data_IF_812417007394
#
_entry.id   IF_812417007394
#
_cell.length_a   1.000
_cell.length_b   1.000
_cell.length_c   1.000
_cell.angle_alpha   90.00
_cell.angle_beta   90.00
_cell.angle_gamma   90.00
#
_symmetry.space_group_name_H-M   'P 1'
#
loop_
_entity.id
_entity.type
_entity.pdbx_description
1 polymer ?
#
# COMPACT_ATOMS: atom_id res chain seq x y z
N UNK A 1 -13.22 -12.56 -4.44
CA UNK A 1 -12.69 -12.26 -3.49
C UNK A 1 -11.02 -12.07 -3.26
N UNK A 2 -9.98 -11.87 -3.12
CA UNK A 2 -8.75 -11.91 -3.10
C UNK A 2 -8.27 -12.72 -2.72
N UNK A 3 -6.89 -13.72 -2.42
CA UNK A 3 -6.42 -14.42 -1.79
C UNK A 3 -5.29 -13.82 -0.98
N UNK A 4 -5.50 -14.05 0.93
CA UNK A 4 -4.86 -13.76 1.63
C UNK A 4 -3.40 -14.48 1.80
N UNK A 5 -2.25 -14.13 1.59
CA UNK A 5 -1.39 -14.96 1.68
C UNK A 5 -0.10 -14.50 2.74
N UNK A 6 -0.50 -14.55 4.10
CA UNK A 6 0.57 -14.42 5.16
C UNK A 6 2.06 -14.79 5.32
N UNK A 7 2.54 -13.74 5.22
CA UNK A 7 4.18 -13.70 5.15
C UNK A 7 4.90 -13.00 6.09
N UNK A 8 6.07 -13.36 5.87
CA UNK A 8 7.39 -12.70 7.16
C UNK A 8 7.49 -11.33 6.72
N UNK A 9 7.22 -10.46 7.46
CA UNK A 9 7.50 -9.11 7.54
C UNK A 9 9.23 -9.08 7.43
N UNK A 10 10.00 -9.15 6.51
CA UNK A 10 11.26 -9.10 6.01
C UNK A 10 11.86 -7.95 4.94
N UNK A 11 12.78 -7.46 5.36
CA UNK A 11 13.17 -6.13 3.92
C UNK A 11 14.10 -6.97 3.09
N UNK A 12 14.33 -8.60 3.12
CA UNK A 12 14.95 -9.39 2.59
C UNK A 12 14.50 -10.32 2.12
N UNK A 13 13.13 -10.40 2.08
CA UNK A 13 11.93 -11.32 1.83
C UNK A 13 12.54 -11.54 -0.05
N UNK A 14 12.23 -13.06 0.19
CA UNK A 14 12.08 -13.58 -1.40
C UNK A 14 11.08 -13.03 -2.25
N UNK A 15 10.19 -12.48 -1.48
CA UNK A 15 9.21 -11.68 -2.53
C UNK A 15 9.38 -10.04 -2.20
N UNK A 16 9.05 -10.15 -4.04
CA UNK A 16 9.56 -8.71 -5.02
C UNK A 16 8.44 -7.73 -3.82
N UNK A 17 7.38 -7.33 -3.88
CA UNK A 17 6.31 -6.49 -3.21
C UNK A 17 6.52 -6.27 -1.75
N UNK A 18 7.40 -7.07 -1.13
CA UNK A 18 6.78 -7.06 0.30
C UNK A 18 8.88 -6.31 0.51
N UNK A 19 10.11 -7.39 0.18
CA UNK A 19 10.43 -6.41 0.32
C UNK A 19 10.85 -4.79 -0.34
N UNK A 20 10.52 -4.84 -1.35
CA UNK A 20 10.50 -3.18 -2.21
C UNK A 20 9.71 -2.30 -1.58
N UNK A 21 8.26 -2.56 -0.32
CA UNK A 21 7.24 -2.00 0.08
C UNK A 21 8.62 -1.51 1.13
N UNK A 22 9.03 -2.77 2.31
CA UNK A 22 9.52 -2.50 3.66
C UNK A 22 10.92 -1.41 3.33
N UNK A 23 11.87 -1.82 2.31
CA UNK A 23 13.04 -1.03 1.43
C UNK A 23 12.23 0.61 1.66
N UNK A 24 11.28 1.07 0.42
CA UNK A 24 10.74 2.40 0.61
C UNK A 24 10.04 2.80 2.15
N UNK A 25 9.44 1.89 2.90
CA UNK A 25 9.24 2.20 3.80
C UNK A 25 9.80 3.07 5.15
N UNK A 26 11.61 2.54 5.17
CA UNK A 26 12.65 2.75 5.73
C UNK A 26 12.98 3.24 5.56
N UNK A 27 13.54 3.76 3.98
CA UNK A 27 13.73 5.36 3.04
C UNK A 27 13.12 6.29 3.15
N UNK A 28 11.65 6.59 3.16
CA UNK A 28 10.75 7.42 3.70
C UNK A 28 10.89 7.78 4.86
N UNK A 29 10.62 7.00 5.77
CA UNK A 29 10.84 7.27 7.57
C UNK A 29 12.22 7.77 7.59
N UNK A 30 13.35 7.13 7.21
CA UNK A 30 14.76 8.20 7.37
C UNK A 30 15.30 9.47 6.88
N UNK A 31 14.19 9.91 5.25
CA UNK A 31 14.35 10.94 5.18
C UNK A 31 13.98 12.43 5.79
N UNK A 32 15.66 12.70 5.67
CA UNK A 32 15.58 13.87 6.85
C UNK A 32 15.71 14.98 5.43
N UNK A 33 14.27 15.58 5.33
CA UNK A 33 14.09 17.10 4.82
C UNK A 33 13.77 17.44 3.31
N UNK A 34 13.12 18.45 3.53
CA UNK A 34 12.78 19.34 2.51
C UNK A 34 11.58 19.10 1.22
N UNK A 35 10.62 17.89 1.27
CA UNK A 35 10.03 17.65 0.26
C UNK A 35 9.05 16.29 0.26
N UNK A 36 9.47 15.60 1.01
CA UNK A 36 9.14 13.88 1.50
C UNK A 36 7.58 14.66 2.16
N UNK A 37 6.66 13.05 1.76
CA UNK A 37 5.32 13.89 2.65
C UNK A 37 5.36 13.50 4.16
N UNK A 38 5.07 14.85 4.81
CA UNK A 38 5.30 14.99 6.44
C UNK A 38 4.09 14.29 6.98
N UNK A 39 4.98 13.67 7.90
CA UNK A 39 4.42 13.20 8.92
C UNK A 39 4.32 11.29 8.78
N UNK A 40 4.62 10.84 7.55
CA UNK A 40 4.46 9.64 7.70
C UNK A 40 5.78 9.40 8.57
N UNK A 41 5.68 8.63 10.10
CA UNK A 41 6.48 7.80 10.71
C UNK A 41 6.45 5.87 10.48
N UNK A 42 7.13 5.58 11.71
CA UNK A 42 7.64 3.43 11.63
C UNK A 42 6.21 3.21 11.79
N UNK A 43 5.26 3.95 12.51
CA UNK A 43 3.68 3.69 12.92
C UNK A 43 2.77 3.80 11.35
N UNK A 44 3.32 4.65 10.73
CA UNK A 44 2.24 4.70 9.37
C UNK A 44 2.05 3.50 8.56
N UNK A 45 1.13 2.96 8.31
CA UNK A 45 0.72 1.30 7.37
C UNK A 45 0.85 2.11 6.05
N UNK A 46 1.88 0.91 5.27
CA UNK A 46 2.62 0.78 4.18
C UNK A 46 1.67 0.02 3.11
N UNK A 47 2.03 0.02 2.11
CA UNK A 47 1.45 -1.03 0.91
C UNK A 47 2.15 -0.91 -0.15
N UNK A 48 2.22 -1.88 -1.46
CA UNK A 48 2.97 -2.10 -2.31
C UNK A 48 2.15 -2.52 -3.70
N UNK A 49 1.90 -2.29 -4.78
CA UNK A 49 1.28 -2.55 -5.82
C UNK A 49 2.07 -2.31 -6.89
N UNK A 50 2.66 -3.82 -7.99
CA UNK A 50 2.84 -3.73 -8.97
C UNK A 50 1.71 -3.61 -10.18
N UNK A 51 1.51 -3.40 -10.91
CA UNK A 51 0.72 -2.99 -12.03
C UNK A 51 1.35 -3.27 -13.45
N UNK A 52 0.12 -3.15 -14.60
CA UNK A 52 0.93 -3.33 -16.30
C UNK A 52 0.14 -2.30 -16.37
N UNK A 53 0.92 -0.90 -17.10
CA UNK A 53 1.14 -0.11 -17.64
C UNK A 53 0.14 -0.14 -18.69
N UNK A 54 -0.74 0.99 -18.96
CA UNK A 54 -1.85 0.85 -20.38
C UNK A 54 -1.06 1.08 -21.31
N UNK A 55 -1.00 0.00 -22.47
CA UNK A 55 -0.60 0.14 -23.33
C UNK A 55 1.01 -0.42 -23.57
N UNK A 56 1.33 -0.78 -22.50
CA UNK A 56 2.71 -1.53 -22.07
C UNK A 56 3.02 -2.81 -21.77
N UNK A 57 3.77 -3.39 -22.02
CA UNK A 57 3.96 -4.47 -21.96
C UNK A 57 5.55 -4.83 -20.27
N UNK A 58 5.21 -3.93 -20.00
CA UNK A 58 6.02 -3.11 -18.96
C UNK A 58 5.18 -2.99 -17.39
N UNK A 59 5.78 -3.12 -16.69
CA UNK A 59 5.41 -3.30 -15.17
C UNK A 59 5.68 -2.03 -14.04
N UNK A 60 4.74 -1.10 -13.86
CA UNK A 60 5.44 -0.31 -13.21
C UNK A 60 4.90 -0.34 -11.24
N UNK A 61 5.53 0.48 -10.41
CA UNK A 61 5.16 0.32 -9.10
C UNK A 61 4.49 1.79 -8.00
N UNK A 62 3.47 1.44 -7.15
CA UNK A 62 3.29 2.41 -6.34
C UNK A 62 3.58 1.98 -5.27
N UNK A 63 3.80 2.90 -4.36
CA UNK A 63 3.89 3.05 -2.50
C UNK A 63 2.86 3.50 -2.05
N UNK A 64 2.05 2.94 -1.51
CA UNK A 64 1.11 3.61 -0.78
C UNK A 64 1.27 3.42 0.82
N UNK A 65 0.51 4.11 1.68
CA UNK A 65 0.71 4.90 3.27
C UNK A 65 -0.23 5.71 3.26
N UNK A 66 -0.62 5.28 4.93
CA UNK A 66 -1.87 5.40 5.52
C UNK A 66 -2.06 7.49 5.83
N UNK A 67 -0.46 7.80 5.71
CA UNK A 67 -0.74 9.72 5.53
C UNK A 67 -0.63 9.91 4.24
N UNK A 68 -0.76 9.07 3.31
CA UNK A 68 -0.86 10.19 2.16
C UNK A 68 -2.37 10.38 1.66
N UNK A 69 -2.51 11.61 1.44
CA UNK A 69 -3.70 12.41 1.06
C UNK A 69 -4.13 12.11 -0.67
N UNK A 70 -5.68 11.56 -0.72
CA UNK A 70 -5.98 10.99 -1.67
C UNK A 70 -6.64 12.43 -2.41
N UNK A 71 -6.11 13.11 -2.97
CA UNK A 71 -7.11 14.56 -3.64
C UNK A 71 -8.71 13.45 -3.99
N UNK A 72 -9.96 14.01 -3.83
CA UNK A 72 -10.98 13.86 -4.17
C UNK A 72 -11.94 15.12 -4.56
N UNK A 73 -12.61 14.66 -5.78
CA UNK A 73 -13.23 15.62 -6.61
C UNK A 73 -14.46 15.26 -6.54
N UNK A 74 -15.67 16.32 -5.92
CA UNK A 74 -16.92 15.96 -6.46
C UNK A 74 -17.29 16.95 -7.15
N UNK A 75 -17.83 16.61 -8.38
CA UNK A 75 -18.38 17.38 -9.67
C UNK A 75 -17.17 18.33 -10.16
N UNK A 76 -16.07 17.44 -10.51
CA UNK A 76 -14.60 18.30 -10.85
C UNK A 76 -14.07 19.57 -9.89
N UNK A 77 -14.43 19.52 -8.98
CA UNK A 77 -14.20 20.88 -7.82
C UNK A 77 -13.35 19.89 -6.64
N UNK A 78 -12.29 20.29 -6.41
CA UNK A 78 -11.57 19.91 -5.19
C UNK A 78 -12.41 20.11 -3.49
N UNK A 79 -12.66 18.87 -3.25
CA UNK A 79 -13.65 19.61 -1.87
C UNK A 79 -12.88 18.99 -0.64
N UNK A 80 -12.09 18.12 -0.86
CA UNK A 80 -11.29 17.19 0.28
C UNK A 80 -10.35 16.47 0.05
N UNK A 81 -9.24 16.55 1.02
CA UNK A 81 -8.52 15.39 1.00
C UNK A 81 -9.08 14.41 1.91
N UNK A 82 -8.77 12.90 1.43
CA UNK A 82 -9.68 12.05 1.92
C UNK A 82 -8.50 11.32 2.74
N UNK A 83 -8.28 10.67 3.92
CA UNK A 83 -8.01 9.97 4.14
C UNK A 83 -8.09 8.04 4.37
N UNK A 84 -7.22 7.26 3.48
CA UNK A 84 -7.55 6.28 3.17
C UNK A 84 -6.35 4.95 3.75
N UNK A 85 -6.72 3.91 3.94
CA UNK A 85 -5.26 2.96 4.28
C UNK A 85 -4.60 2.62 3.29
N UNK A 86 -3.15 2.24 4.16
CA UNK A 86 -2.19 2.35 2.89
C UNK A 86 -2.62 1.53 1.74
N UNK A 87 -3.16 0.31 1.77
CA UNK A 87 -3.80 -0.58 1.27
C UNK A 87 -4.67 0.71 -0.08
N UNK A 88 -5.35 1.28 0.28
CA UNK A 88 -6.54 1.72 -0.71
C UNK A 88 -5.23 3.15 -1.16
N UNK A 89 -4.66 3.66 -0.24
CA UNK A 89 -3.58 4.72 -1.25
C UNK A 89 -2.79 4.51 -2.45
N UNK A 90 -2.10 2.96 -2.27
CA UNK A 90 -1.75 2.34 -3.09
C UNK A 90 -2.08 2.40 -4.45
N UNK A 91 -3.40 1.74 -4.47
CA UNK A 91 -4.89 1.29 -5.63
C UNK A 91 -5.09 2.68 -6.17
N UNK A 92 -5.06 3.77 -5.03
CA UNK A 92 -5.64 4.93 -6.03
C UNK A 92 -4.71 5.72 -6.70
N UNK A 93 -3.23 5.52 -6.17
CA UNK A 93 -1.96 6.10 -7.16
C UNK A 93 -2.13 5.18 -8.65
N UNK A 94 -1.96 3.87 -8.31
CA UNK A 94 -1.87 3.17 -9.56
C UNK A 94 -3.21 3.65 -10.49
N UNK A 95 -4.24 3.50 -10.45
CA UNK A 95 -5.40 4.29 -10.92
C UNK A 95 -5.17 5.59 -11.47
N UNK A 96 -4.42 6.93 -10.63
CA UNK A 96 -4.51 7.84 -10.74
C UNK A 96 -3.42 7.97 -12.11
N UNK A 97 -2.19 7.11 -11.76
CA UNK A 97 -1.19 6.90 -13.05
C UNK A 97 -1.71 6.73 -14.29
N UNK A 98 -3.15 5.97 -14.51
CA UNK A 98 -3.92 5.23 -15.87
C UNK A 98 -5.07 5.82 -16.35
N UNK A 99 -5.36 5.78 -17.44
CA UNK A 99 -6.59 6.43 -18.11
C UNK A 99 -8.13 5.16 -17.59
N UNK A 100 -7.58 3.99 -16.82
CA UNK A 100 -8.60 3.56 -16.30
C UNK A 100 -7.85 2.16 -15.16
N UNK A 101 -8.58 1.27 -14.43
CA UNK A 101 -8.49 0.60 -13.59
C UNK A 101 -6.69 -0.32 -14.25
N UNK A 102 -5.95 -0.21 -13.80
CA UNK A 102 -4.93 -1.10 -14.18
C UNK A 102 -4.83 -2.56 -13.68
N UNK A 103 -4.12 -3.56 -14.23
CA UNK A 103 -4.41 -4.74 -13.86
C UNK A 103 -3.26 -5.03 -12.61
N UNK A 104 -3.75 -5.00 -11.56
CA UNK A 104 -2.89 -5.63 -10.88
C UNK A 104 -1.99 -6.63 -10.57
N UNK A 105 -0.51 -6.90 -10.50
CA UNK A 105 0.62 -8.20 -10.60
C UNK A 105 0.44 -8.46 -9.47
N UNK A 106 0.87 -7.95 -8.36
CA UNK A 106 1.47 -7.91 -7.12
C UNK A 106 0.64 -6.86 -6.20
N UNK A 107 0.48 -7.18 -4.48
CA UNK A 107 -0.02 -6.80 -4.07
C UNK A 107 0.72 -6.71 -2.50
N UNK A 108 1.34 -5.99 -1.76
CA UNK A 108 1.74 -6.11 -0.32
C UNK A 108 1.15 -5.06 0.46
N UNK A 109 0.56 -5.38 1.53
CA UNK A 109 -0.39 -4.68 2.59
C UNK A 109 0.41 -5.00 4.09
N UNK A 110 1.03 -4.03 4.78
CA UNK A 110 1.41 -4.87 6.11
C UNK A 110 0.69 -5.50 7.09
N UNK A 111 -0.80 -4.83 6.86
CA UNK A 111 -2.16 -5.67 7.97
C UNK A 111 -2.82 -6.44 7.05
N UNK A 112 -3.81 -7.29 7.59
CA UNK A 112 -4.94 -7.83 6.86
C UNK A 112 -5.88 -6.47 6.81
N UNK A 113 -6.46 -6.58 5.69
CA UNK A 113 -7.65 -5.36 5.57
C UNK A 113 -8.44 -5.60 6.54
N UNK A 114 -9.22 -4.36 7.16
CA UNK A 114 -10.36 -4.10 7.74
C UNK A 114 -11.54 -4.51 6.95
N UNK A 115 -12.78 -4.31 7.64
CA UNK A 115 -13.94 -5.20 6.66
C UNK A 115 -14.29 -4.11 5.78
N UNK A 116 -14.17 -2.57 5.86
CA UNK A 116 -14.40 -1.67 4.93
C UNK A 116 -13.26 -2.07 3.45
N UNK A 117 -12.20 -1.98 3.99
CA UNK A 117 -10.72 -1.94 2.83
C UNK A 117 -10.88 -3.22 2.15
N UNK A 118 -11.50 -4.26 2.61
CA UNK A 118 -11.74 -5.57 2.18
C UNK A 118 -13.04 -6.10 1.02
N UNK A 119 -14.09 -5.41 1.23
CA UNK A 119 -15.04 -4.73 0.52
C UNK A 119 -14.47 -4.09 -0.50
N UNK A 120 -13.14 -2.66 -0.35
CA UNK A 120 -12.86 -2.19 -1.42
C UNK A 120 -12.07 -2.93 -2.38
N UNK A 121 -11.55 -3.89 -1.89
CA UNK A 121 -10.35 -4.84 -2.28
C UNK A 121 -10.77 -5.42 -3.25
N UNK A 122 -12.55 -6.19 -2.73
CA UNK A 122 -13.46 -7.32 -3.52
C UNK A 122 -13.84 -7.00 -5.15
N UNK A 123 -13.59 -5.17 -4.91
CA UNK A 123 -14.10 -4.50 -6.37
C UNK A 123 -13.04 -4.05 -6.95
N UNK A 124 -12.09 -3.68 -6.20
CA UNK A 124 -10.80 -2.83 -7.47
C UNK A 124 -10.37 -4.23 -7.86
N UNK A 125 -10.19 -5.35 -7.37
CA UNK A 125 -8.95 -6.44 -7.41
C UNK A 125 -9.87 -7.29 -8.33
N UNK A 126 -9.12 -8.48 -9.61
CA UNK A 126 -9.62 -9.79 -10.00
C UNK A 126 -10.20 -10.54 -8.61
N UNK A 127 -10.81 -11.56 -8.90
CA UNK A 127 -11.47 -12.70 -8.19
C UNK A 127 -10.08 -13.30 -7.96
N UNK A 128 -9.64 -14.20 -7.04
CA UNK A 128 -8.03 -14.96 -6.84
C UNK A 128 -6.68 -14.24 -6.89
N UNK A 129 -7.26 -12.63 -7.12
CA UNK A 129 -5.48 -11.95 -7.20
C UNK A 129 -4.80 -11.91 -5.47
N UNK A 130 -4.12 -12.14 -5.83
CA UNK A 130 -3.24 -12.50 -4.60
C UNK A 130 -2.62 -11.68 -3.91
N UNK A 131 -2.82 -10.99 -2.51
CA UNK A 131 -2.30 -10.03 -1.79
C UNK A 131 -1.58 -10.56 -0.86
N UNK A 132 -0.08 -10.49 -0.85
CA UNK A 132 0.67 -11.02 1.02
C UNK A 132 0.67 -9.82 1.69
N UNK A 133 0.66 -10.21 2.74
CA UNK A 133 0.29 -9.70 4.21
C UNK A 133 1.22 -10.23 5.06
N UNK A 134 1.57 -9.54 6.00
CA UNK A 134 2.50 -9.42 7.44
C UNK A 134 1.79 -9.85 8.52
N UNK A 135 0.85 -9.15 9.44
CA UNK A 135 0.09 -9.16 10.33
C UNK A 135 -1.36 -9.02 10.26
N UNK A 136 -2.00 -9.41 10.80
CA UNK A 136 -3.39 -9.83 10.72
C UNK A 136 -4.10 -8.92 11.91
N UNK A 137 -4.75 -7.88 11.23
CA UNK A 137 -5.62 -6.97 11.59
C UNK A 137 -7.20 -7.61 12.27
N UNK A 138 -7.40 -6.89 13.94
CA UNK A 138 -6.62 -6.61 15.35
C UNK A 138 -5.44 -7.07 16.07
N UNK A 139 -5.58 -8.38 15.98
CA UNK A 139 -4.57 -9.05 16.90
C UNK A 139 -3.21 -8.81 16.90
N UNK A 140 -2.16 -8.46 15.92
CA UNK A 140 -1.02 -8.06 15.42
C UNK A 140 -0.77 -6.85 15.47
N UNK A 141 -1.69 -5.82 16.11
CA UNK A 141 -1.17 -3.97 15.80
C UNK A 141 0.19 -4.20 16.51
N UNK A 142 0.61 -4.43 17.67
CA UNK A 142 1.43 -4.28 18.96
C UNK A 142 2.58 -4.83 18.35
N UNK A 143 2.38 -6.20 17.92
CA UNK A 143 3.63 -6.97 17.12
C UNK A 143 4.20 -6.02 15.80
N UNK A 144 3.15 -5.70 15.08
CA UNK A 144 3.55 -5.20 13.72
C UNK A 144 4.30 -3.50 13.91
N UNK A 145 3.90 -2.51 15.04
CA UNK A 145 4.38 -1.61 15.85
C UNK A 145 5.90 -1.65 16.22
N UNK A 146 6.20 -2.60 16.87
CA UNK A 146 7.08 -3.68 17.01
C UNK A 146 8.56 -3.69 16.18
N UNK A 147 7.86 -4.58 15.04
CA UNK A 147 8.69 -4.67 13.67
C UNK A 147 8.64 -3.46 13.05
N UNK A 148 7.58 -2.92 12.88
CA UNK A 148 8.05 -1.32 12.19
C UNK A 148 8.89 -0.51 12.49
N UNK A 149 8.84 -0.30 14.22
CA UNK A 149 9.95 0.16 14.64
C UNK A 149 11.12 0.33 14.29
N UNK A 150 11.89 -1.57 14.42
CA UNK A 150 12.61 -2.10 14.43
C UNK A 150 13.45 -1.73 12.83
N UNK A 151 12.56 -1.77 11.66
CA UNK A 151 12.38 -1.71 10.18
C UNK A 151 13.13 -0.06 10.18
N UNK A 152 12.45 0.73 10.72
CA UNK A 152 12.91 2.40 10.79
C UNK A 152 14.07 2.86 11.43
N UNK A 153 14.21 1.88 12.97
CA UNK A 153 15.47 2.23 13.38
C UNK A 153 16.84 2.50 12.87
#
# INVERSE_FOLDING_TARGET
>A
MPNLTKVRYDINSPNGAVSACLRKKREVVRSRDDGGINGIGPYSCCSFVTYIRNGSDTTDNVFGNSRIRIPFKVNGVDVANACAHGELTALWNAIADEPGIPTIVEMYIEMSPCEKCQAALNNLLKPGQEIFYSFDHPGEVEAWKDAAKHLCA
#
